data_IF_340352120827
#
_entry.id   IF_340352120827
#
_cell.length_a   1.000
_cell.length_b   1.000
_cell.length_c   1.000
_cell.angle_alpha   90.00
_cell.angle_beta   90.00
_cell.angle_gamma   90.00
#
_symmetry.space_group_name_H-M   'P 1'
#
loop_
_entity.id
_entity.type
_entity.pdbx_description
1 polymer ?
#
# COMPACT_ATOMS: atom_id res chain seq x y z
N UNK A 1 -25.12 23.45 39.07
CA UNK A 1 -23.48 23.58 38.49
C UNK A 1 -23.67 22.34 36.78
N UNK A 2 -24.46 23.05 35.72
CA UNK A 2 -24.56 22.44 34.79
C UNK A 2 -24.66 23.31 33.46
N UNK A 3 -24.38 24.34 33.11
CA UNK A 3 -24.13 25.02 31.79
C UNK A 3 -23.33 24.68 31.21
N UNK A 4 -22.44 24.87 31.89
CA UNK A 4 -20.82 25.33 31.36
C UNK A 4 -20.15 23.86 30.49
N UNK A 5 -20.86 23.05 30.47
CA UNK A 5 -20.09 21.88 29.47
C UNK A 5 -20.14 21.84 28.37
N UNK A 6 -21.42 22.37 28.05
CA UNK A 6 -22.60 22.70 26.39
C UNK A 6 -21.95 23.36 25.73
N UNK A 7 -21.10 24.40 25.80
CA UNK A 7 -20.40 25.73 24.99
C UNK A 7 -18.96 25.26 24.70
N UNK A 8 -18.87 24.30 25.27
CA UNK A 8 -17.13 23.61 24.79
C UNK A 8 -16.87 22.60 23.70
N UNK A 9 -17.86 21.92 24.12
CA UNK A 9 -18.22 20.97 22.27
C UNK A 9 -18.75 21.51 21.01
N UNK A 10 -19.68 22.98 20.87
CA UNK A 10 -20.06 23.55 19.54
C UNK A 10 -18.80 24.47 19.11
N UNK A 11 -17.45 24.76 19.69
CA UNK A 11 -16.57 25.41 19.19
C UNK A 11 -15.70 24.55 18.85
N UNK A 12 -15.60 23.24 19.34
CA UNK A 12 -14.59 22.38 18.49
C UNK A 12 -15.06 22.20 17.70
N UNK A 13 -16.31 21.97 17.37
CA UNK A 13 -16.99 21.58 15.93
C UNK A 13 -17.25 22.63 14.71
N UNK A 14 -17.59 24.03 15.38
CA UNK A 14 -17.24 24.96 14.43
C UNK A 14 -15.78 25.43 13.73
N UNK A 15 -14.93 25.09 14.81
CA UNK A 15 -13.42 24.90 14.15
C UNK A 15 -12.84 23.99 12.79
N UNK A 16 -13.32 22.94 13.42
CA UNK A 16 -13.07 21.37 12.59
C UNK A 16 -13.97 21.98 11.28
N UNK A 17 -15.36 22.32 11.13
CA UNK A 17 -15.96 22.51 10.28
C UNK A 17 -15.42 23.95 9.31
N UNK A 18 -14.54 24.92 9.97
CA UNK A 18 -13.94 26.16 9.41
C UNK A 18 -12.54 25.54 8.89
N UNK A 19 -11.93 25.03 9.42
CA UNK A 19 -10.90 24.18 9.28
C UNK A 19 -10.63 22.87 7.82
N UNK A 20 -11.74 22.30 7.27
CA UNK A 20 -12.43 21.54 6.33
C UNK A 20 -12.59 22.26 5.46
N UNK A 21 -13.33 23.50 5.41
CA UNK A 21 -13.73 24.44 4.43
C UNK A 21 -12.92 24.97 3.73
N UNK A 22 -11.50 25.17 4.57
CA UNK A 22 -10.18 25.70 3.70
C UNK A 22 -9.45 24.69 3.25
N UNK A 23 -9.97 24.83 2.07
CA UNK A 23 -9.16 24.01 0.70
C UNK A 23 -7.12 24.13 0.74
N UNK A 24 -7.11 24.73 1.46
CA UNK A 24 -5.54 25.09 1.57
C UNK A 24 -4.30 23.27 2.61
N UNK A 25 -5.21 22.71 3.03
CA UNK A 25 -5.28 21.36 3.68
C UNK A 25 -4.86 20.76 2.53
N UNK A 26 -5.37 20.18 1.52
CA UNK A 26 -5.05 19.53 0.43
C UNK A 26 -3.36 19.64 -0.44
N UNK A 27 -3.44 20.72 -0.54
CA UNK A 27 -2.35 21.27 -1.55
C UNK A 27 -0.88 21.04 -1.10
N UNK A 28 -0.61 21.01 0.49
CA UNK A 28 0.34 20.46 1.13
C UNK A 28 0.62 19.12 1.44
N UNK A 29 -0.22 18.25 1.02
CA UNK A 29 -0.74 16.92 1.89
C UNK A 29 -0.03 16.13 0.44
N UNK A 30 -1.03 16.94 -0.88
CA UNK A 30 -0.69 16.10 -1.92
C UNK A 30 0.50 16.40 -2.22
N UNK A 31 1.42 17.51 -1.78
CA UNK A 31 2.79 17.89 -2.71
C UNK A 31 3.82 16.94 -1.30
N UNK A 32 3.86 17.00 0.09
CA UNK A 32 4.50 15.79 0.33
C UNK A 32 4.27 14.43 -0.09
N UNK A 33 3.08 13.35 -0.44
CA UNK A 33 2.64 12.18 -1.39
C UNK A 33 3.27 12.43 -2.41
N UNK A 34 3.72 13.46 -2.91
CA UNK A 34 4.79 13.55 -4.22
C UNK A 34 5.71 13.88 -4.18
N UNK A 35 6.21 14.65 -2.75
CA UNK A 35 7.95 14.41 -2.43
C UNK A 35 8.64 13.01 -2.92
N UNK A 36 9.85 13.42 -3.38
CA UNK A 36 10.90 12.27 -3.16
C UNK A 36 11.58 11.65 -1.70
N UNK A 37 10.90 12.86 -0.74
CA UNK A 37 11.40 12.10 0.66
C UNK A 37 10.37 11.00 1.09
N UNK A 38 9.24 11.65 1.07
CA UNK A 38 7.90 10.42 1.30
C UNK A 38 7.71 9.29 0.97
N UNK A 39 8.37 9.13 -0.85
CA UNK A 39 8.38 7.79 -1.29
C UNK A 39 9.91 7.27 -1.22
N UNK A 40 10.65 8.00 -0.81
CA UNK A 40 12.01 6.96 0.30
C UNK A 40 11.69 6.34 1.47
N UNK A 41 10.63 7.02 2.41
CA UNK A 41 10.84 6.69 3.55
C UNK A 41 9.38 5.43 3.13
N UNK A 42 8.26 5.61 2.73
CA UNK A 42 7.43 4.65 1.85
C UNK A 42 8.07 3.51 1.67
N UNK A 43 8.88 3.15 0.87
CA UNK A 43 9.98 2.48 0.10
C UNK A 43 10.96 1.62 1.20
N UNK A 44 11.16 2.29 2.48
CA UNK A 44 12.54 1.83 3.12
C UNK A 44 11.50 0.78 4.24
N UNK A 45 10.02 1.73 4.73
CA UNK A 45 9.56 0.64 5.39
C UNK A 45 8.94 0.13 4.94
N UNK A 46 8.56 -0.13 3.80
CA UNK A 46 8.27 -1.67 2.92
C UNK A 46 8.97 -2.36 2.84
N UNK A 47 10.45 -2.29 2.45
CA UNK A 47 11.68 -2.98 2.41
C UNK A 47 11.88 -3.42 4.29
N UNK A 48 12.23 -2.69 5.05
CA UNK A 48 12.17 -4.05 5.90
C UNK A 48 10.78 -4.47 6.49
N UNK A 49 9.69 -4.22 6.32
CA UNK A 49 8.40 -5.07 6.75
C UNK A 49 8.59 -6.49 5.90
N UNK A 50 9.18 -6.13 4.72
CA UNK A 50 9.34 -7.45 3.93
C UNK A 50 10.50 -8.39 4.46
N UNK A 51 11.44 -7.66 4.73
CA UNK A 51 12.74 -8.97 5.44
C UNK A 51 12.25 -9.16 6.42
N UNK A 52 11.57 -8.34 7.73
CA UNK A 52 11.10 -9.29 8.94
C UNK A 52 9.91 -10.05 8.29
N UNK A 53 8.96 -10.20 7.31
CA UNK A 53 7.94 -11.08 7.18
C UNK A 53 9.11 -12.41 6.50
N UNK A 54 9.59 -12.19 5.69
CA UNK A 54 10.56 -12.97 5.07
C UNK A 54 11.48 -14.08 6.29
N UNK A 55 12.64 -13.10 7.01
CA UNK A 55 12.93 -14.12 8.41
C UNK A 55 12.03 -14.72 9.26
N UNK A 56 11.07 -14.39 9.26
CA UNK A 56 10.18 -15.37 10.56
C UNK A 56 9.54 -16.52 9.55
N UNK A 57 9.14 -16.05 8.20
CA UNK A 57 8.77 -17.62 7.07
C UNK A 57 9.90 -18.30 7.51
N UNK A 58 11.19 -17.89 6.98
CA UNK A 58 12.53 -18.79 7.25
C UNK A 58 12.52 -19.50 8.58
N UNK A 59 11.92 -18.77 9.79
CA UNK A 59 12.41 -19.07 10.64
C UNK A 59 11.17 -20.09 11.46
N UNK A 60 10.00 -20.12 10.23
CA UNK A 60 8.83 -21.13 11.08
C UNK A 60 9.45 -22.58 10.35
N UNK A 61 10.46 -22.92 9.96
CA UNK A 61 11.32 -24.20 9.08
C UNK A 61 10.50 -24.59 7.80
N UNK A 62 11.49 -25.15 7.25
CA UNK A 62 11.23 -26.14 5.96
C UNK A 62 9.86 -26.60 5.86
N UNK A 63 9.53 -27.09 6.87
CA UNK A 63 7.86 -28.04 6.76
C UNK A 63 6.78 -27.23 6.54
N UNK A 64 7.03 -25.77 6.89
CA UNK A 64 5.96 -24.96 6.83
C UNK A 64 5.62 -24.28 5.86
N UNK A 65 6.78 -24.31 4.38
CA UNK A 65 7.30 -23.31 3.37
C UNK A 65 6.49 -24.37 2.33
N UNK A 66 5.48 -23.80 1.43
CA UNK A 66 5.05 -24.53 0.59
C UNK A 66 6.23 -24.79 -0.80
N UNK A 67 5.84 -25.68 -1.14
CA UNK A 67 6.93 -26.28 -2.27
C UNK A 67 6.27 -25.90 -3.72
N UNK A 68 4.54 -25.41 -3.93
CA UNK A 68 4.00 -24.54 -4.89
C UNK A 68 3.02 -24.15 -4.99
N UNK A 69 3.10 -22.40 -5.63
CA UNK A 69 2.24 -21.40 -5.53
C UNK A 69 1.84 -21.71 -6.62
N UNK A 70 0.67 -21.13 -6.92
CA UNK A 70 -0.22 -20.40 -8.04
C UNK A 70 -0.52 -19.35 -7.96
N UNK A 71 -0.50 -18.65 -9.00
CA UNK A 71 -0.95 -17.53 -8.93
C UNK A 71 -1.77 -16.98 -10.51
N UNK A 72 -2.96 -16.62 -10.31
CA UNK A 72 -3.99 -15.87 -11.79
C UNK A 72 -3.38 -14.40 -11.43
N UNK A 73 -2.79 -14.10 -12.49
CA UNK A 73 -3.18 -12.42 -13.10
C UNK A 73 -3.84 -11.53 -13.62
N UNK A 74 -5.15 -11.56 -12.51
CA UNK A 74 -6.20 -10.85 -12.60
C UNK A 74 -6.48 -9.36 -12.46
N UNK A 75 -7.01 -8.75 -12.53
CA UNK A 75 -7.57 -7.43 -12.25
C UNK A 75 -6.72 -6.45 -13.26
N UNK A 76 -6.05 -6.42 -13.92
CA UNK A 76 -4.88 -5.59 -14.50
C UNK A 76 -6.17 -4.45 -15.11
N UNK A 77 -7.31 -4.65 -15.98
CA UNK A 77 -7.89 -4.02 -16.66
C UNK A 77 -8.98 -3.11 -15.59
N UNK A 78 -9.21 -3.37 -14.40
CA UNK A 78 -9.74 -2.41 -13.68
C UNK A 78 -9.01 -1.64 -13.44
N UNK A 79 -8.03 -2.51 -12.49
CA UNK A 79 -6.45 -1.37 -12.35
C UNK A 79 -6.28 -0.26 -13.33
N UNK A 80 -6.16 0.07 -14.30
CA UNK A 80 -6.08 0.75 -15.44
C UNK A 80 -7.40 1.48 -15.50
N UNK A 81 -8.55 1.01 -15.51
CA UNK A 81 -9.65 1.58 -15.16
C UNK A 81 -10.07 2.84 -14.54
N UNK A 82 -9.40 2.22 -13.06
CA UNK A 82 -9.44 2.89 -11.64
C UNK A 82 -8.51 3.92 -11.57
N UNK A 83 -7.86 3.82 -12.67
CA UNK A 83 -6.74 5.05 -12.74
C UNK A 83 -6.52 5.70 -13.69
N UNK A 84 -7.27 5.70 -14.55
CA UNK A 84 -7.54 5.99 -16.03
C UNK A 84 -6.42 6.25 -16.53
N UNK A 85 -5.94 5.31 -16.76
CA UNK A 85 -4.92 4.95 -17.59
C UNK A 85 -5.24 3.44 -18.96
N UNK A 86 -4.92 3.63 -19.76
CA UNK A 86 -4.92 2.48 -20.99
C UNK A 86 -4.74 1.30 -20.45
N UNK A 87 -5.17 0.45 -21.23
CA UNK A 87 -5.40 -1.02 -20.79
C UNK A 87 -4.07 -1.61 -20.98
N UNK A 88 -3.17 -1.22 -21.86
CA UNK A 88 -1.51 -2.00 -21.91
C UNK A 88 -1.18 -1.44 -20.77
N UNK A 89 -1.04 -0.33 -20.39
CA UNK A 89 0.07 0.43 -18.80
C UNK A 89 -0.14 -0.39 -18.01
N UNK A 90 -1.90 -0.99 -17.63
CA UNK A 90 -2.38 -1.77 -16.80
C UNK A 90 -1.67 -2.76 -16.89
N UNK A 91 -1.99 -3.19 -17.88
CA UNK A 91 -0.66 -4.88 -18.32
C UNK A 91 0.44 -4.87 -18.03
N UNK A 92 1.19 -3.63 -18.31
CA UNK A 92 2.90 -3.22 -17.73
C UNK A 92 2.54 -3.11 -16.48
N UNK A 93 1.97 -2.87 -15.72
CA UNK A 93 1.99 -2.58 -14.39
C UNK A 93 1.93 -4.10 -13.65
N UNK A 94 0.94 -4.54 -13.76
CA UNK A 94 0.70 -6.49 -13.69
C UNK A 94 2.15 -7.28 -14.09
N UNK A 95 2.40 -6.91 -15.39
CA UNK A 95 3.93 -7.78 -15.60
C UNK A 95 4.73 -7.36 -14.50
N UNK A 96 5.32 -6.05 -14.37
CA UNK A 96 6.31 -5.40 -13.21
C UNK A 96 6.28 -5.91 -11.86
N UNK A 97 4.31 -5.99 -11.35
CA UNK A 97 4.57 -7.11 -10.20
C UNK A 97 4.75 -8.48 -10.15
N UNK A 98 4.40 -9.28 -11.51
CA UNK A 98 4.80 -10.72 -11.19
C UNK A 98 6.42 -10.69 -11.33
N UNK A 99 7.50 -9.98 -11.78
CA UNK A 99 9.03 -9.74 -11.93
C UNK A 99 9.08 -9.75 -10.21
N UNK A 100 8.28 -8.95 -9.26
CA UNK A 100 8.55 -8.65 -8.17
C UNK A 100 8.23 -10.01 -7.36
N UNK A 101 7.19 -10.66 -7.53
CA UNK A 101 6.60 -11.88 -6.66
C UNK A 101 7.71 -12.95 -6.90
N UNK A 102 8.21 -13.03 -8.47
CA UNK A 102 9.39 -14.01 -8.87
C UNK A 102 10.63 -14.28 -7.80
N UNK A 103 10.83 -12.69 -7.67
CA UNK A 103 12.14 -12.53 -6.81
C UNK A 103 11.84 -13.00 -5.24
N UNK A 104 10.63 -12.40 -4.71
CA UNK A 104 10.03 -12.83 -3.82
C UNK A 104 10.23 -14.58 -3.17
N UNK A 105 9.47 -15.16 -4.27
CA UNK A 105 9.34 -16.39 -4.79
C UNK A 105 11.31 -17.07 -4.33
N UNK A 106 11.73 -16.91 -5.06
CA UNK A 106 13.32 -16.70 -5.23
C UNK A 106 14.14 -16.93 -4.06
N UNK A 107 13.46 -15.44 -3.51
CA UNK A 107 14.12 -14.99 -1.71
C UNK A 107 14.06 -16.36 -0.83
N UNK A 108 12.19 -16.88 -1.23
CA UNK A 108 12.02 -18.02 -0.03
C UNK A 108 12.13 -19.50 -0.51
N UNK A 109 12.57 -19.59 -1.47
CA UNK A 109 13.01 -21.03 -2.02
C UNK A 109 12.30 -21.90 -1.92
N UNK A 110 11.21 -21.33 -2.59
CA UNK A 110 10.02 -21.89 -3.33
C UNK A 110 10.45 -22.76 -4.70
N UNK A 111 10.25 -24.08 -4.57
CA UNK A 111 10.74 -24.46 -6.22
C UNK A 111 10.09 -24.37 -7.51
N UNK A 112 8.56 -24.31 -7.33
CA UNK A 112 7.78 -24.05 -8.34
C UNK A 112 6.48 -22.58 -7.98
N UNK A 113 6.27 -21.98 -9.32
CA UNK A 113 5.54 -21.20 -9.38
C UNK A 113 4.71 -21.55 -10.95
N UNK A 114 3.37 -21.93 -10.97
CA UNK A 114 2.82 -21.43 -11.88
C UNK A 114 1.71 -20.33 -11.82
N UNK A 115 1.85 -19.74 -13.06
CA UNK A 115 1.10 -18.29 -13.36
C UNK A 115 0.03 -18.18 -14.38
N UNK A 116 -1.06 -18.47 -14.28
CA UNK A 116 -2.15 -18.22 -14.91
C UNK A 116 -2.68 -16.43 -15.50
#
# INVERSE_FOLDING_TARGET
MSRARKSAGRRIDALAHWLLRFRVISAPARWIANSTIAWSVISRTDRIRRNRLRDRIKAAGPEMMPRHISMIMDGNRRFAWNRSINTDAGHAAGKKRLKDVMRWILDLEIPYLTVY
#
